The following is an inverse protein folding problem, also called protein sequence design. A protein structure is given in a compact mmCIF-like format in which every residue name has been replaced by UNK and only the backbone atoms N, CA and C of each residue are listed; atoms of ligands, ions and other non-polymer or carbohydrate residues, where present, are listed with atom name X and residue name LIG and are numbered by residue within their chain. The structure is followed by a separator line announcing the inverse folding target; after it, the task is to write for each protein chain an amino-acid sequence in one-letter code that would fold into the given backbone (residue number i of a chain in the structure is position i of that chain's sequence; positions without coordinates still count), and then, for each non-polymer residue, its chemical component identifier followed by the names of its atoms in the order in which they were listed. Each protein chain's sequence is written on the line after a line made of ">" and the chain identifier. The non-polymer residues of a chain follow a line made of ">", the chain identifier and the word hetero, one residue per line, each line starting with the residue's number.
data_IF_957551242873
#
_entry.id   IF_957551242873
#
_cell.length_a   1.000
_cell.length_b   1.000
_cell.length_c   1.000
_cell.angle_alpha   90.00
_cell.angle_beta   90.00
_cell.angle_gamma   90.00
#
_symmetry.space_group_name_H-M   'P 1'
#
loop_
_entity.id
_entity.type
_entity.pdbx_description
1 polymer ?
#
# COMPACT_ATOMS: atom_id res chain seq x y z
N UNK A 1 10.08 -20.06 19.78
CA UNK A 1 9.59 -19.50 18.49
C UNK A 1 7.75 -19.15 18.16
N UNK A 2 6.91 -19.81 18.89
CA UNK A 2 5.74 -19.32 18.47
C UNK A 2 5.00 -18.43 19.55
N UNK A 3 5.69 -18.16 20.68
CA UNK A 3 5.43 -17.15 21.97
C UNK A 3 6.04 -15.70 21.29
N UNK A 4 7.21 -15.96 20.57
CA UNK A 4 7.65 -14.55 19.63
C UNK A 4 7.13 -14.01 18.94
N UNK A 5 6.13 -14.81 17.85
CA UNK A 5 5.34 -14.45 17.11
C UNK A 5 3.75 -14.17 17.37
N UNK A 6 4.04 -14.65 18.93
CA UNK A 6 2.10 -14.41 19.06
C UNK A 6 2.07 -12.76 19.90
N UNK A 7 3.19 -12.83 20.50
CA UNK A 7 4.49 -11.47 20.80
C UNK A 7 4.14 -10.29 19.89
N UNK A 8 4.37 -10.51 19.09
CA UNK A 8 4.67 -9.48 17.57
C UNK A 8 3.31 -9.46 17.06
N UNK A 9 2.48 -10.27 16.70
CA UNK A 9 0.91 -10.58 16.29
C UNK A 9 -0.09 -9.97 17.72
N UNK A 10 0.19 -9.71 18.63
CA UNK A 10 -0.66 -8.86 19.78
C UNK A 10 -0.14 -7.22 19.80
N UNK A 11 1.11 -7.14 19.50
CA UNK A 11 1.49 -6.01 19.34
C UNK A 11 0.79 -5.45 18.30
N UNK A 12 0.99 -5.85 16.85
CA UNK A 12 0.20 -5.66 15.67
C UNK A 12 -1.22 -5.25 15.97
N UNK A 13 -1.73 -5.59 16.51
CA UNK A 13 -3.53 -6.02 17.16
C UNK A 13 -3.10 -4.57 17.98
N UNK A 14 -2.48 -4.34 18.82
CA UNK A 14 -2.62 -2.91 19.54
C UNK A 14 -2.30 -2.04 19.23
N UNK A 15 -1.73 -1.73 17.56
CA UNK A 15 -1.09 -0.66 16.93
C UNK A 15 -2.19 -0.65 15.64
N UNK A 16 -3.41 -1.29 15.83
CA UNK A 16 -4.79 -1.43 14.91
C UNK A 16 -4.28 -1.86 13.51
N UNK A 17 -3.24 -2.13 13.60
CA UNK A 17 -2.98 -1.95 11.75
C UNK A 17 -2.85 -3.17 11.21
N UNK A 18 -3.60 -3.66 10.24
CA UNK A 18 -4.41 -5.25 9.08
C UNK A 18 -5.54 -5.48 9.48
N UNK A 19 -5.59 -6.56 9.18
CA UNK A 19 -6.70 -7.24 9.37
C UNK A 19 -7.39 -7.56 11.21
N UNK A 20 -7.99 -7.02 11.61
CA UNK A 20 -8.47 -7.58 13.27
C UNK A 20 -8.42 -8.93 13.32
N UNK A 21 -9.88 -9.10 12.49
CA UNK A 21 -10.18 -10.76 12.48
C UNK A 21 -9.41 -12.03 12.10
N UNK A 22 -8.23 -11.50 11.34
CA UNK A 22 -7.12 -12.75 10.71
C UNK A 22 -6.49 -12.60 11.73
N UNK A 23 -5.73 -11.57 12.41
CA UNK A 23 -4.83 -11.59 13.36
C UNK A 23 -5.33 -12.54 14.41
N UNK A 24 -6.55 -11.85 14.97
CA UNK A 24 -6.99 -12.68 15.70
C UNK A 24 -7.13 -14.10 16.10
N UNK A 25 -7.77 -14.79 14.58
CA UNK A 25 -7.40 -15.95 14.45
C UNK A 25 -6.66 -16.47 14.06
N UNK A 26 -5.08 -15.90 13.93
CA UNK A 26 -3.75 -16.29 13.84
C UNK A 26 -3.11 -16.97 15.22
N UNK A 27 -3.35 -15.48 16.65
CA UNK A 27 -3.17 -15.49 17.19
C UNK A 27 -3.37 -16.84 17.82
N UNK A 28 -4.95 -16.92 17.75
CA UNK A 28 -5.90 -18.25 18.63
C UNK A 28 -5.29 -19.61 18.25
N UNK A 29 -4.94 -19.82 16.81
CA UNK A 29 -4.12 -20.84 16.29
C UNK A 29 -2.80 -21.08 16.66
N UNK A 30 -2.06 -20.32 16.93
CA UNK A 30 -0.64 -20.87 17.60
C UNK A 30 -0.64 -20.36 18.63
N UNK A 31 -1.82 -19.81 19.86
CA UNK A 31 -1.94 -20.57 21.47
C UNK A 31 -2.19 -21.75 20.95
N UNK A 32 -2.70 -22.24 20.43
CA UNK A 32 -2.93 -23.93 20.42
C UNK A 32 -2.58 -24.83 19.77
N UNK A 33 -1.08 -23.86 19.52
CA UNK A 33 0.27 -25.05 19.02
C UNK A 33 0.21 -25.42 17.97
N UNK A 34 -0.65 -24.95 16.98
CA UNK A 34 -0.88 -25.50 15.19
C UNK A 34 -0.27 -24.60 14.48
N UNK A 35 0.16 -25.51 13.47
CA UNK A 35 1.27 -24.55 12.41
C UNK A 35 0.31 -23.08 11.47
N UNK A 36 0.65 -22.74 11.39
CA UNK A 36 -0.12 -21.24 10.36
C UNK A 36 0.18 -22.01 9.30
N UNK A 37 -1.20 -21.48 8.00
CA UNK A 37 -0.85 -22.10 6.56
C UNK A 37 0.42 -20.71 6.28
N UNK A 38 0.50 -21.18 5.28
CA UNK A 38 1.54 -20.29 4.84
C UNK A 38 1.00 -19.17 4.12
N UNK A 39 -0.11 -18.95 3.79
CA UNK A 39 -0.56 -17.50 3.71
C UNK A 39 -0.81 -16.29 4.70
N UNK A 40 -0.73 -17.12 5.69
CA UNK A 40 -1.08 -15.97 7.49
C UNK A 40 0.43 -16.24 7.34
N UNK A 41 1.27 -16.69 7.53
CA UNK A 41 2.48 -16.95 7.55
C UNK A 41 3.00 -15.17 6.98
N UNK A 42 3.07 -15.54 5.39
CA UNK A 42 3.49 -14.77 4.33
C UNK A 42 2.61 -12.99 4.80
N UNK A 43 1.72 -13.16 5.71
CA UNK A 43 0.72 -11.81 5.99
C UNK A 43 1.65 -11.64 7.04
N UNK A 44 1.91 -12.54 7.92
CA UNK A 44 2.38 -11.77 9.27
C UNK A 44 4.00 -11.46 9.17
N UNK A 45 4.74 -11.90 8.40
CA UNK A 45 6.41 -11.33 7.91
C UNK A 45 5.79 -10.36 7.20
N UNK A 46 5.07 -10.02 6.59
CA UNK A 46 4.60 -8.95 5.50
C UNK A 46 4.03 -7.95 6.61
N UNK A 47 3.28 -7.69 7.81
CA UNK A 47 3.33 -6.75 8.79
C UNK A 47 4.53 -6.58 9.51
N UNK A 48 5.31 -7.61 10.15
CA UNK A 48 6.34 -7.25 10.85
C UNK A 48 7.57 -6.48 10.61
N UNK A 49 7.86 -6.84 8.81
CA UNK A 49 8.82 -6.46 8.18
C UNK A 49 8.23 -4.85 7.80
N UNK A 50 7.15 -4.56 8.08
CA UNK A 50 6.70 -3.67 7.51
C UNK A 50 6.36 -2.18 8.75
N UNK A 51 6.50 -2.86 9.77
CA UNK A 51 5.61 -1.88 10.85
C UNK A 51 6.79 -2.37 12.39
N UNK A 52 7.01 -3.57 12.65
CA UNK A 52 7.50 -3.85 13.91
C UNK A 52 9.13 -3.57 13.33
N UNK A 53 9.66 -3.17 12.05
CA UNK A 53 11.41 -2.96 11.92
C UNK A 53 11.20 -1.79 11.67
N UNK A 54 9.99 -0.94 11.72
CA UNK A 54 9.78 0.47 11.57
C UNK A 54 9.88 0.80 12.65
N UNK A 55 9.42 0.42 13.36
CA UNK A 55 8.40 0.34 15.08
C UNK A 55 10.24 0.47 16.02
N UNK A 56 11.03 -0.73 15.11
CA UNK A 56 11.97 -0.41 16.28
C UNK A 56 13.43 0.37 15.24
N UNK A 57 13.40 0.40 14.34
CA UNK A 57 14.33 2.23 14.31
C UNK A 57 13.66 3.32 14.57
N UNK A 58 12.58 3.66 15.15
CA UNK A 58 12.03 4.67 15.42
C UNK A 58 12.04 4.41 17.20
N UNK A 59 12.24 3.25 17.81
CA UNK A 59 12.31 2.98 19.77
C UNK A 59 14.27 3.13 19.67
N UNK A 60 14.89 2.58 18.49
CA UNK A 60 16.43 2.97 18.36
C UNK A 60 16.58 4.02 18.48
N UNK A 61 15.98 5.27 17.19
CA UNK A 61 16.28 6.63 17.69
C UNK A 61 15.18 7.36 18.67
N UNK A 62 14.08 6.78 19.43
CA UNK A 62 14.20 7.45 20.87
C UNK A 62 14.60 7.09 21.59
N UNK A 63 15.55 6.09 21.70
CA UNK A 63 16.49 5.36 22.90
C UNK A 63 17.44 5.86 22.45
N UNK A 64 17.72 6.33 21.62
CA UNK A 64 19.33 7.56 21.22
C UNK A 64 19.00 8.63 21.55
N UNK A 65 17.57 9.48 21.75
CA UNK A 65 16.90 10.61 22.41
C UNK A 65 16.96 10.41 23.96
N UNK A 66 17.19 9.27 24.16
CA UNK A 66 18.03 8.80 25.69
C UNK A 66 19.29 8.60 26.04
N UNK A 67 20.01 9.20 25.32
CA UNK A 67 21.68 9.41 25.22
C UNK A 67 21.74 11.30 25.28
N UNK A 68 20.96 11.41 26.38
CA UNK A 68 21.26 13.01 26.87
C UNK A 68 23.04 12.73 27.33
N UNK A 69 23.50 12.41 27.00
CA UNK A 69 25.51 12.18 26.91
C UNK A 69 26.20 13.24 26.37
N UNK A 70 25.36 14.16 26.12
CA UNK A 70 26.48 15.57 25.66
C UNK A 70 25.74 16.59 26.88
N UNK A 71 24.87 16.75 27.04
CA UNK A 71 24.34 18.03 28.24
C UNK A 71 24.68 17.36 29.72
N UNK A 72 24.64 16.52 30.00
CA UNK A 72 25.23 15.87 31.59
C UNK A 72 26.51 16.15 31.30
N UNK A 73 27.90 15.65 30.57
CA UNK A 73 28.75 16.13 30.53
C UNK A 73 29.42 17.50 30.47
N UNK A 74 28.65 18.23 29.16
CA UNK A 74 28.81 19.27 29.14
C UNK A 74 28.15 20.27 30.83
N UNK A 75 27.36 19.93 31.24
CA UNK A 75 26.71 20.65 32.81
C UNK A 75 28.15 19.89 33.46
N UNK A 76 28.46 18.58 33.80
CA UNK A 76 29.20 18.26 34.96
C UNK A 76 30.56 19.33 34.40
N UNK A 77 30.98 19.18 33.16
CA UNK A 77 31.79 20.37 33.09
C UNK A 77 31.98 21.29 33.41
N UNK A 78 30.96 21.93 32.98
CA UNK A 78 30.54 23.62 33.98
C UNK A 78 30.35 23.31 35.61
N UNK A 79 29.83 22.19 36.04
CA UNK A 79 30.35 22.65 37.67
C UNK A 79 31.75 21.82 37.76
N UNK A 80 32.37 21.38 37.53
CA UNK A 80 33.86 21.32 37.68
C UNK A 80 34.48 22.27 37.59
N UNK A 81 34.22 23.25 36.49
CA UNK A 81 35.13 24.66 36.21
C UNK A 81 34.62 25.80 37.27
N UNK A 82 32.92 25.46 37.54
CA UNK A 82 32.75 26.23 38.23
C UNK A 82 33.36 25.72 40.37
N UNK A 83 33.55 24.30 40.44
CA UNK A 83 34.56 24.34 41.59
C UNK A 83 35.76 24.61 41.59
N UNK A 84 36.18 24.55 40.44
CA UNK A 84 37.58 25.01 40.27
C UNK A 84 38.11 26.89 40.40
N UNK A 85 36.47 27.12 40.14
CA UNK A 85 37.08 29.10 40.68
C UNK A 85 37.48 29.38 39.14
N UNK A 86 37.21 28.72 38.10
CA UNK A 86 37.59 29.48 36.60
C UNK A 86 36.45 30.17 36.41
N UNK A 87 34.87 29.96 37.15
CA UNK A 87 34.04 30.59 36.47
C UNK A 87 33.27 31.37 37.10
N UNK A 88 32.29 32.38 37.04
CA UNK A 88 31.69 33.13 38.12
C UNK A 88 30.09 32.43 38.38
N UNK A 89 29.28 32.31 39.48
CA UNK A 89 27.61 31.73 39.66
C UNK A 89 27.09 32.36 38.52
N UNK A 90 27.36 33.52 38.09
CA UNK A 90 26.58 34.35 37.07
C UNK A 90 26.65 33.66 35.79
N UNK A 91 28.34 33.32 35.28
CA UNK A 91 28.06 32.83 33.91
C UNK A 91 28.37 31.54 33.64
N UNK A 92 27.94 30.27 34.69
CA UNK A 92 27.52 29.47 35.10
C UNK A 92 26.06 29.42 34.68
N UNK A 93 25.20 30.00 35.55
CA UNK A 93 23.80 30.74 34.99
C UNK A 93 23.32 30.79 33.81
N UNK A 94 23.70 31.65 32.87
CA UNK A 94 23.61 31.98 31.62
C UNK A 94 24.05 31.02 30.57
N UNK A 95 25.16 30.07 30.81
CA UNK A 95 25.37 29.50 30.32
C UNK A 95 24.44 28.12 30.05
N UNK A 96 23.97 27.45 31.45
CA UNK A 96 23.05 26.34 31.33
C UNK A 96 21.73 27.09 30.37
N UNK A 97 21.48 28.12 30.71
CA UNK A 97 20.00 29.07 29.93
C UNK A 97 19.99 29.26 28.77
N UNK A 98 21.58 29.36 28.34
CA UNK A 98 21.15 29.05 26.60
C UNK A 98 21.59 27.78 26.14
N UNK A 99 21.92 26.60 26.75
CA UNK A 99 21.95 25.19 26.24
C UNK A 99 20.56 24.88 26.11
N UNK A 100 19.78 24.87 27.70
CA UNK A 100 18.62 24.23 27.54
C UNK A 100 17.68 25.08 26.62
N UNK A 101 17.98 26.47 26.30
CA UNK A 101 17.44 27.15 24.96
C UNK A 101 17.18 26.88 23.58
N UNK A 102 18.70 26.17 23.37
CA UNK A 102 18.89 25.28 22.57
C UNK A 102 17.98 24.09 21.81
N UNK A 103 17.87 23.53 22.76
CA UNK A 103 17.02 22.43 22.75
C UNK A 103 15.98 22.70 22.88
N UNK A 104 15.29 23.07 23.10
CA UNK A 104 13.97 23.47 22.81
C UNK A 104 13.43 24.14 21.64
N UNK A 105 14.54 24.95 20.99
CA UNK A 105 14.37 25.11 19.20
C UNK A 105 14.80 24.23 18.56
N UNK A 106 15.74 23.30 18.69
CA UNK A 106 16.37 22.52 17.87
C UNK A 106 15.22 21.06 18.02
N UNK A 107 14.33 20.52 18.90
CA UNK A 107 13.12 19.73 19.48
C UNK A 107 12.30 20.01 18.39
N UNK A 108 11.79 21.60 18.74
CA UNK A 108 10.34 22.09 17.79
C UNK A 108 10.47 21.78 16.64
N UNK A 109 12.02 22.32 16.00
CA UNK A 109 12.31 22.22 14.41
C UNK A 109 12.07 20.88 14.22
N UNK A 110 12.67 19.64 14.67
CA UNK A 110 12.25 17.92 14.51
C UNK A 110 10.65 17.46 15.06
N UNK A 111 10.17 18.04 15.32
CA UNK A 111 8.64 17.85 15.66
C UNK A 111 7.72 18.68 14.71
N UNK A 112 8.22 19.54 14.04
CA UNK A 112 7.66 20.42 12.71
C UNK A 112 7.75 19.18 11.81
N UNK A 113 9.44 18.98 11.59
CA UNK A 113 9.98 17.70 10.54
C UNK A 113 8.88 16.42 10.30
N UNK A 114 9.09 15.59 11.56
CA UNK A 114 8.35 14.70 12.06
C UNK A 114 6.54 14.11 11.74
N UNK A 115 5.89 15.86 12.20
CA UNK A 115 4.71 15.49 11.51
C UNK A 115 4.45 15.94 10.31
N UNK A 116 5.63 16.79 9.63
CA UNK A 116 4.88 17.12 8.19
C UNK A 116 5.02 15.63 7.17
N UNK A 117 6.23 14.72 7.44
CA UNK A 117 6.36 13.65 6.99
C UNK A 117 5.35 12.61 7.44
N UNK A 118 4.99 12.30 9.15
CA UNK A 118 3.78 11.87 9.35
C UNK A 118 2.27 11.99 8.15
N UNK A 119 1.66 13.07 8.41
CA UNK A 119 0.67 13.80 7.48
C UNK A 119 1.25 13.29 5.87
N UNK A 120 2.28 13.54 5.49
CA UNK A 120 2.85 12.96 4.02
C UNK A 120 1.88 11.32 4.16
N UNK A 121 2.71 10.63 4.73
CA UNK A 121 2.32 8.92 4.82
C UNK A 121 1.24 9.12 4.90
N UNK A 122 0.56 9.63 5.95
CA UNK A 122 -1.14 9.27 6.22
C UNK A 122 -1.92 9.84 5.08
N UNK A 123 -1.34 10.89 4.06
CA UNK A 123 -2.00 10.83 2.66
C UNK A 123 -1.99 9.96 1.71
N UNK A 124 -0.87 9.30 1.43
CA UNK A 124 -0.44 8.28 1.00
C UNK A 124 -1.47 7.14 1.09
N UNK A 125 -1.35 6.68 2.42
CA UNK A 125 -2.29 5.47 2.55
C UNK A 125 -3.85 5.67 2.22
N UNK A 126 -4.80 6.82 2.63
CA UNK A 126 -5.91 7.00 2.37
C UNK A 126 -5.69 6.90 0.89
N UNK A 127 -4.96 7.13 0.03
CA UNK A 127 -5.26 6.95 -1.79
C UNK A 127 -4.92 5.81 -1.74
N UNK A 128 -4.40 5.16 -1.25
CA UNK A 128 -3.99 3.29 -1.66
C UNK A 128 -5.04 2.86 -1.24
N UNK A 129 -5.89 3.22 -0.01
CA UNK A 129 -7.19 2.25 0.81
C UNK A 129 -8.66 2.29 -0.86
N UNK A 130 -8.19 3.67 -1.23
CA UNK A 130 -9.50 4.12 -2.05
C UNK A 130 -9.52 2.87 -3.05
N UNK A 131 -8.16 2.97 -4.07
CA UNK A 131 -7.64 2.08 -4.62
C UNK A 131 -7.68 0.38 -4.81
N UNK A 132 -7.76 0.04 -3.59
CA UNK A 132 -8.45 -1.14 -3.01
C UNK A 132 -9.83 -1.16 -2.86
N UNK A 133 -10.52 -0.59 -2.22
CA UNK A 133 -12.03 -0.42 -2.33
C UNK A 133 -12.66 -0.09 -3.71
N UNK A 134 -12.63 0.93 -4.26
CA UNK A 134 -12.96 1.14 -5.46
C UNK A 134 -12.10 0.66 -6.71
N UNK A 135 -10.95 0.10 -6.56
CA UNK A 135 -10.20 -0.26 -7.96
C UNK A 135 -10.26 -1.57 -7.96
N UNK A 136 -11.09 -1.84 -9.33
CA UNK A 136 -11.27 -2.60 -9.93
C UNK A 136 -10.00 -4.23 -9.64
N UNK A 137 -10.55 -5.35 -8.63
CA UNK A 137 -8.99 -5.78 -8.30
C UNK A 137 -8.74 -6.53 -9.82
N UNK A 138 -7.44 -6.46 -9.78
CA UNK A 138 -6.97 -6.82 -11.40
C UNK A 138 -7.12 -8.62 -11.77
N UNK A 139 -6.83 -9.31 -10.43
CA UNK A 139 -6.86 -10.26 -10.58
C UNK A 139 -8.22 -11.11 -10.54
N UNK A 140 -9.20 -10.41 -10.24
CA UNK A 140 -10.55 -11.25 -10.46
C UNK A 140 -10.82 -10.43 -11.38
N UNK A 141 -10.57 -9.49 -12.29
CA UNK A 141 -11.30 -9.04 -13.87
C UNK A 141 -9.99 -10.31 -14.80
N UNK A 142 -8.71 -10.32 -14.65
CA UNK A 142 -8.10 -11.25 -15.25
C UNK A 142 -8.96 -12.81 -15.58
N UNK A 143 -9.41 -13.54 -13.96
CA UNK A 143 -9.72 -14.67 -13.66
C UNK A 143 -11.30 -14.46 -14.38
N UNK A 144 -12.05 -13.54 -14.32
CA UNK A 144 -13.15 -13.24 -14.66
C UNK A 144 -13.16 -13.52 -16.33
N UNK A 145 -11.94 -12.63 -17.01
CA UNK A 145 -11.92 -12.85 -18.93
C UNK A 145 -11.40 -14.14 -19.20
N UNK A 146 -10.66 -14.71 -18.11
CA UNK A 146 -10.04 -16.63 -18.38
C UNK A 146 -11.20 -17.11 -18.13
N UNK A 147 -11.85 -17.05 -17.11
CA UNK A 147 -13.15 -18.30 -17.17
C UNK A 147 -14.20 -18.08 -18.19
N UNK A 148 -14.75 -16.85 -18.41
CA UNK A 148 -15.21 -16.61 -19.53
C UNK A 148 -15.11 -16.99 -21.11
N UNK A 149 -13.90 -16.39 -21.29
CA UNK A 149 -13.43 -16.94 -22.30
C UNK A 149 -13.10 -18.17 -22.70
N UNK A 150 -12.86 -19.17 -21.77
CA UNK A 150 -13.17 -20.58 -22.08
C UNK A 150 -14.56 -21.23 -22.35
N UNK A 151 -15.82 -20.48 -22.02
CA UNK A 151 -16.92 -20.59 -22.20
C UNK A 151 -17.01 -19.94 -23.17
N UNK A 152 -16.25 -19.61 -24.10
CA UNK A 152 -16.37 -18.80 -25.46
C UNK A 152 -17.67 -17.11 -25.38
N UNK A 153 -17.78 -16.91 -24.05
CA UNK A 153 -18.17 -15.12 -23.95
C UNK A 153 -16.83 -14.64 -23.81
N UNK A 154 -16.29 -14.81 -25.17
CA UNK A 154 -15.28 -13.46 -25.36
C UNK A 154 -15.76 -12.21 -25.37
N UNK A 155 -15.19 -11.14 -24.43
CA UNK A 155 -15.90 -9.84 -24.52
C UNK A 155 -16.39 -8.81 -23.46
N UNK A 156 -16.99 -9.80 -22.00
CA UNK A 156 -16.61 -9.40 -20.86
C UNK A 156 -15.94 -8.20 -20.64
N UNK A 157 -14.62 -8.79 -20.43
CA UNK A 157 -13.29 -8.65 -20.14
C UNK A 157 -13.18 -7.14 -20.72
N UNK A 158 -13.46 -6.35 -21.77
CA UNK A 158 -13.66 -5.15 -22.14
C UNK A 158 -15.04 -4.42 -22.11
N UNK A 159 -15.82 -5.29 -21.65
CA UNK A 159 -17.14 -4.62 -21.12
C UNK A 159 -16.76 -3.77 -19.77
N UNK A 160 -16.42 -4.79 -19.12
CA UNK A 160 -16.27 -4.87 -17.05
C UNK A 160 -15.05 -3.31 -17.41
N UNK A 161 -13.95 -3.09 -18.39
CA UNK A 161 -13.39 -1.67 -18.46
C UNK A 161 -13.82 -0.78 -18.76
N UNK A 162 -14.98 -0.71 -19.63
CA UNK A 162 -15.92 0.75 -20.01
C UNK A 162 -15.64 0.66 -21.15
N UNK A 163 -15.18 0.02 -22.05
CA UNK A 163 -15.42 -0.20 -23.18
C UNK A 163 -16.57 -1.18 -23.62
N UNK A 164 -17.24 -0.57 -23.46
CA UNK A 164 -18.47 -0.95 -23.94
C UNK A 164 -18.97 -1.75 -25.67
N UNK A 165 -18.33 -0.78 -26.27
CA UNK A 165 -18.58 -0.82 -28.12
C UNK A 165 -17.51 -2.03 -28.58
N UNK A 166 -16.36 -1.65 -27.96
CA UNK A 166 -15.08 -2.98 -28.01
C UNK A 166 -15.33 -3.98 -27.86
N UNK A 167 -15.91 -3.92 -26.93
CA UNK A 167 -16.22 -5.67 -25.86
C UNK A 167 -17.86 -6.63 -26.67
N UNK A 168 -17.97 -5.58 -26.89
CA UNK A 168 -19.32 -6.75 -27.87
C UNK A 168 -18.98 -6.71 -29.41
N UNK A 169 -18.17 -5.56 -30.20
CA UNK A 169 -17.76 -6.03 -31.44
C UNK A 169 -16.93 -7.57 -31.34
N UNK A 170 -16.02 -7.92 -30.66
CA UNK A 170 -15.02 -9.48 -30.29
C UNK A 170 -16.44 -10.06 -29.56
N UNK A 171 -17.24 -9.68 -29.12
CA UNK A 171 -18.46 -10.80 -28.54
C UNK A 171 -19.24 -11.37 -29.34
N UNK A 172 -20.32 -11.25 -30.53
CA UNK A 172 -20.15 -11.26 -32.18
C UNK A 172 -19.21 -11.63 -32.93
N UNK A 173 -17.84 -11.43 -33.05
CA UNK A 173 -17.31 -11.62 -33.78
C UNK A 173 -16.74 -12.87 -33.48
N UNK A 174 -16.71 -13.68 -32.08
CA UNK A 174 -16.16 -14.64 -31.41
C UNK A 174 -16.94 -15.79 -31.69
N UNK A 175 -18.39 -15.28 -31.70
CA UNK A 175 -19.34 -16.63 -31.53
C UNK A 175 -19.53 -17.10 -32.72
N UNK A 176 -19.34 -16.15 -33.62
CA UNK A 176 -19.65 -16.10 -35.65
C UNK A 176 -18.27 -17.27 -35.41
N UNK A 177 -17.40 -16.86 -35.21
CA UNK A 177 -16.14 -18.20 -35.95
C UNK A 177 -16.45 -19.90 -34.87
N UNK A 178 -16.34 -18.94 -33.83
CA UNK A 178 -17.03 -20.12 -33.12
C UNK A 178 -17.79 -21.45 -34.01
N UNK A 179 -19.18 -20.89 -34.16
CA UNK A 179 -19.55 -21.92 -34.93
C UNK A 179 -19.64 -22.00 -36.07
N UNK A 180 -19.13 -21.33 -37.34
CA UNK A 180 -18.34 -21.69 -37.86
C UNK A 180 -17.21 -23.20 -38.05
N UNK A 181 -16.33 -22.22 -37.08
CA UNK A 181 -15.62 -23.67 -37.02
C UNK A 181 -15.93 -24.61 -36.28
N UNK A 182 -16.97 -24.82 -35.57
CA UNK A 182 -18.02 -25.93 -35.10
C UNK A 182 -18.03 -26.58 -35.85
N UNK A 183 -19.32 -26.14 -36.95
CA UNK A 183 -19.56 -26.46 -38.05
C UNK A 183 -18.78 -27.26 -38.91
N UNK A 184 -17.55 -26.55 -39.74
CA UNK A 184 -16.73 -27.19 -40.36
C UNK A 184 -15.95 -28.81 -39.46
N UNK A 185 -16.04 -28.51 -38.71
CA UNK A 185 -15.10 -30.00 -37.37
C UNK A 185 -16.19 -31.35 -37.57
N UNK A 186 -17.44 -30.68 -37.33
CA UNK A 186 -18.70 -31.67 -37.24
C UNK A 186 -19.14 -32.23 -39.05
N UNK A 187 -18.64 -31.33 -40.06
CA UNK A 187 -18.94 -32.32 -41.22
C UNK A 187 -18.87 -33.45 -41.70
N UNK A 188 -20.01 -33.96 -42.04
CA UNK A 188 -19.99 -35.76 -42.26
C UNK A 188 -18.57 -35.29 -43.24
N UNK A 189 -17.74 -36.55 -43.40
CA UNK A 189 -16.73 -36.79 -43.53
C UNK A 189 -15.22 -36.09 -43.64
N UNK A 190 -15.16 -35.47 -42.63
CA UNK A 190 -13.98 -35.27 -41.74
C UNK A 190 -12.97 -34.51 -42.75
N UNK A 191 -13.28 -34.43 -44.17
CA UNK A 191 -12.61 -33.88 -45.07
C UNK A 191 -11.72 -32.07 -44.94
N UNK A 192 -13.08 -31.37 -44.08
CA UNK A 192 -12.65 -29.89 -43.64
C UNK A 192 -12.14 -29.56 -42.25
N UNK A 193 -11.82 -30.88 -41.83
CA UNK A 193 -11.86 -30.92 -40.27
C UNK A 193 -10.40 -30.04 -40.00
N UNK A 194 -8.95 -30.19 -40.84
CA UNK A 194 -7.81 -29.49 -40.77
C UNK A 194 -8.16 -27.96 -41.24
N UNK A 195 -8.98 -27.40 -41.59
CA UNK A 195 -9.65 -26.20 -42.18
C UNK A 195 -10.48 -25.42 -40.64
N UNK A 196 -11.10 -26.28 -39.83
CA UNK A 196 -11.43 -25.90 -38.62
C UNK A 196 -10.62 -25.81 -37.64
N UNK A 197 -9.63 -26.79 -37.92
CA UNK A 197 -8.43 -26.75 -36.84
C UNK A 197 -7.85 -25.92 -36.80
N UNK A 198 -7.27 -24.93 -37.94
CA UNK A 198 -6.97 -23.54 -38.47
C UNK A 198 -7.84 -22.71 -37.76
N UNK A 199 -8.83 -22.25 -37.79
CA UNK A 199 -9.88 -21.54 -38.16
C UNK A 199 -10.02 -21.49 -36.06
N UNK A 200 -9.50 -22.56 -35.36
CA UNK A 200 -9.26 -22.91 -33.80
C UNK A 200 -8.29 -21.97 -33.40
N UNK A 201 -7.01 -22.19 -33.86
CA UNK A 201 -5.59 -21.95 -33.68
C UNK A 201 -6.22 -20.08 -33.80
N UNK A 202 -6.36 -19.56 -34.78
CA UNK A 202 -6.85 -18.20 -34.98
C UNK A 202 -7.49 -17.36 -34.25
N UNK A 203 -8.61 -18.77 -33.58
CA UNK A 203 -9.44 -17.83 -32.57
C UNK A 203 -9.13 -17.81 -31.03
N UNK A 204 -7.79 -18.92 -31.21
CA UNK A 204 -6.99 -19.24 -29.28
C UNK A 204 -5.58 -17.77 -29.20
N UNK A 205 -4.95 -17.12 -30.81
CA UNK A 205 -4.31 -16.53 -31.08
C UNK A 205 -5.19 -14.95 -30.65
N UNK A 206 -6.05 -14.87 -30.92
CA UNK A 206 -7.37 -13.71 -30.55
C UNK A 206 -7.46 -13.68 -29.09
N UNK A 207 -7.50 -15.04 -28.11
CA UNK A 207 -8.10 -15.04 -27.21
C UNK A 207 -6.90 -14.38 -26.24
N UNK A 208 -5.66 -14.77 -26.90
CA UNK A 208 -4.24 -14.78 -25.64
C UNK A 208 -4.27 -13.05 -25.88
N UNK A 209 -4.46 -12.57 -27.33
CA UNK A 209 -4.85 -11.41 -27.41
C UNK A 209 -6.12 -10.46 -26.32
N UNK A 210 -6.35 -10.26 -26.85
CA UNK A 210 -7.82 -9.97 -25.65
C UNK A 210 -7.58 -10.30 -24.34
N UNK A 211 -6.69 -11.13 -23.50
CA UNK A 211 -6.72 -11.38 -22.33
C UNK A 211 -5.45 -10.11 -21.98
N UNK A 212 -4.60 -10.23 -22.95
CA UNK A 212 -3.55 -8.77 -22.62
C UNK A 212 -4.50 -7.74 -22.91
N UNK A 213 -4.98 -7.40 -23.86
CA UNK A 213 -5.89 -6.11 -23.68
C UNK A 213 -6.95 -5.76 -22.99
N UNK A 214 -7.82 -6.83 -22.10
CA UNK A 214 -8.21 -6.58 -21.16
C UNK A 214 -7.86 -6.09 -19.67
N UNK A 215 -6.05 -6.57 -19.97
CA UNK A 215 -5.30 -6.32 -18.29
C UNK A 215 -4.71 -4.92 -18.70
N UNK A 216 -4.34 -4.39 -19.91
CA UNK A 216 -4.29 -3.27 -20.30
C UNK A 216 -5.48 -2.00 -20.04
N UNK A 217 -7.09 -2.57 -20.28
CA UNK A 217 -7.51 -1.53 -20.35
C UNK A 217 -8.09 -1.54 -18.78
N UNK A 218 -7.44 -2.82 -17.65
CA UNK A 218 -7.75 -2.35 -16.10
C UNK A 218 -6.70 -1.56 -15.75
N UNK A 219 -5.24 -1.48 -16.14
CA UNK A 219 -4.56 -0.70 -15.43
C UNK A 219 -4.93 0.32 -16.23
N UNK A 220 -5.27 1.37 -17.36
CA UNK A 220 -6.00 2.32 -17.65
C UNK A 220 -7.36 2.95 -16.70
N UNK A 221 -7.80 1.68 -16.40
CA UNK A 221 -9.16 2.11 -15.47
C UNK A 221 -8.48 3.02 -14.07
N UNK A 222 -7.57 1.69 -13.46
CA UNK A 222 -6.85 2.12 -11.86
C UNK A 222 -6.36 3.53 -12.13
N UNK A 223 -5.75 3.73 -13.32
CA UNK A 223 -4.83 4.80 -13.54
C UNK A 223 -5.57 6.42 -13.05
N UNK A 224 -6.89 5.77 -13.74
CA UNK A 224 -7.82 6.84 -13.51
C UNK A 224 -8.62 7.22 -12.15
N UNK A 225 -8.81 6.48 -12.08
CA UNK A 225 -9.21 6.52 -10.18
C UNK A 225 -8.21 7.46 -9.23
N UNK A 226 -6.34 6.71 -9.66
CA UNK A 226 -5.53 7.26 -8.98
C UNK A 226 -5.15 8.63 -9.24
N UNK A 227 -5.71 9.31 -10.79
CA UNK A 227 -5.71 10.51 -11.27
C UNK A 227 -6.82 10.95 -10.22
N UNK A 228 -7.51 10.81 -10.17
CA UNK A 228 -8.70 11.58 -9.80
C UNK A 228 -8.67 11.84 -8.17
N UNK A 229 -8.12 10.87 -7.20
CA UNK A 229 -8.56 10.80 -6.42
C UNK A 229 -7.23 12.02 -5.48
N UNK A 230 -5.64 11.59 -6.66
CA UNK A 230 -4.74 12.92 -6.04
C UNK A 230 -5.16 14.14 -6.26
N UNK A 231 -5.66 14.70 -7.01
CA UNK A 231 -6.46 15.37 -7.96
C UNK A 231 -7.90 15.96 -6.66
N UNK A 232 -8.76 15.37 -5.86
CA UNK A 232 -9.33 15.81 -5.03
C UNK A 232 -8.59 16.17 -3.62
N UNK A 233 -7.75 15.57 -3.18
CA UNK A 233 -6.63 15.69 -2.11
C UNK A 233 -6.01 17.17 -2.18
N UNK A 234 -5.52 17.07 -3.32
CA UNK A 234 -4.58 18.37 -3.57
C UNK A 234 -5.89 19.74 -3.68
N UNK A 235 -6.79 19.94 -4.08
CA UNK A 235 -8.56 20.67 -4.16
C UNK A 235 -8.48 21.33 -2.52
N UNK A 236 -8.59 19.41 -1.74
CA UNK A 236 -8.44 19.64 0.07
C UNK A 236 -7.95 20.61 0.49
N UNK A 237 -6.39 20.10 0.40
CA UNK A 237 -5.38 20.95 0.80
C UNK A 237 -5.32 22.34 0.60
N UNK A 238 -5.50 23.02 -0.85
CA UNK A 238 -5.58 24.74 -0.83
C UNK A 238 -7.46 24.98 -0.50
N UNK A 239 -8.18 24.24 -0.08
CA UNK A 239 -9.27 24.84 1.06
C UNK A 239 -8.94 24.95 2.17
N UNK A 240 -7.79 24.22 2.69
CA UNK A 240 -7.82 23.87 4.23
C UNK A 240 -6.42 25.76 4.27
N UNK A 241 -5.79 25.81 3.31
CA UNK A 241 -4.78 26.71 3.36
C UNK A 241 -5.44 28.07 3.56
N UNK A 242 -6.85 28.38 2.44
CA UNK A 242 -7.27 29.62 2.99
C UNK A 242 -7.99 30.04 3.57
N UNK A 243 -8.61 28.86 4.69
CA UNK A 243 -9.41 28.84 5.73
C UNK A 243 -8.63 29.50 6.99
N UNK A 244 -7.30 28.76 7.24
CA UNK A 244 -5.76 29.73 8.03
C UNK A 244 -5.71 30.56 7.63
N UNK A 245 -5.31 31.06 6.36
CA UNK A 245 -4.80 32.14 6.01
C UNK A 245 -5.99 33.61 6.35
N UNK A 246 -7.29 33.26 6.53
CA UNK A 246 -8.16 34.37 7.31
C UNK A 246 -8.70 34.03 8.59
N UNK A 247 -8.09 33.50 9.64
CA UNK A 247 -8.12 32.98 10.94
C UNK A 247 -7.21 33.85 11.54
N UNK A 248 -5.73 34.40 10.38
CA UNK A 248 -4.74 35.19 11.03
C UNK A 248 -5.25 36.30 10.60
N UNK A 249 -5.92 37.23 10.60
CA UNK A 249 -6.45 38.59 10.06
C UNK A 249 -7.33 38.96 11.08
N UNK A 250 -8.09 38.29 11.75
CA UNK A 250 -8.80 39.00 12.97
C UNK A 250 -8.00 38.53 14.64
#
# INVERSE_FOLDING_TARGET
>A
MFEELIKQAEKLLDMNVGDNLRLTSIIERLKKGNDLYLSDQKYLDDLISKYLFLTEELDEQASNIQTSHSNDDAISILRERLARGEITIDEFNTLQKTLDASESEKSKDMLKEITEKLNKVQEEQNVQETIQSEGLNQNTALVLSLVLGLIGLQGIGHIYAGKIGTGIAYLIFSLILFASGWSLVLSPGGVLAPIGYFIFLVYLMMFIFQIIGARRACYEYNLEIYRKSKYSINKSADSNKLTSSKKKRF
#
